data_IF_782419310617
#
_entry.id   IF_782419310617
#
_cell.length_a   1.000
_cell.length_b   1.000
_cell.length_c   1.000
_cell.angle_alpha   90.00
_cell.angle_beta   90.00
_cell.angle_gamma   90.00
#
_symmetry.space_group_name_H-M   'P 1'
#
loop_
_entity.id
_entity.type
_entity.pdbx_description
1 polymer ?
#
# COMPACT_ATOMS: atom_id res chain seq x y z
N UNK A 1 16.02 -40.68 31.65
CA UNK A 1 16.16 -39.67 30.45
C UNK A 1 14.97 -38.80 30.28
N UNK A 2 13.57 -38.76 29.48
CA UNK A 2 12.46 -38.39 29.62
C UNK A 2 12.27 -36.56 30.08
N UNK A 3 12.78 -37.02 31.41
CA UNK A 3 13.17 -35.78 32.78
C UNK A 3 13.52 -34.71 32.34
N UNK A 4 15.41 -35.17 32.37
CA UNK A 4 16.04 -34.12 31.46
C UNK A 4 16.01 -33.06 30.13
N UNK A 5 15.30 -34.52 29.59
CA UNK A 5 14.78 -33.59 28.47
C UNK A 5 13.50 -32.42 28.81
N UNK A 6 12.46 -32.75 29.33
CA UNK A 6 11.74 -31.54 29.84
C UNK A 6 12.54 -30.21 30.21
N UNK A 7 13.15 -30.91 31.59
CA UNK A 7 13.65 -29.66 32.25
C UNK A 7 14.76 -28.57 31.31
N UNK A 8 15.45 -29.14 30.02
CA UNK A 8 16.20 -28.98 29.53
C UNK A 8 15.45 -27.68 27.90
N UNK A 9 14.50 -28.62 27.96
CA UNK A 9 13.41 -27.25 26.87
C UNK A 9 12.38 -26.58 27.98
N UNK A 10 12.05 -26.75 29.07
CA UNK A 10 11.45 -25.36 30.21
C UNK A 10 12.83 -24.40 30.22
N UNK A 11 14.37 -25.14 30.19
CA UNK A 11 15.15 -23.67 30.58
C UNK A 11 15.27 -22.81 29.30
N UNK A 12 15.39 -23.42 27.94
CA UNK A 12 15.66 -23.08 26.96
C UNK A 12 14.34 -22.01 26.44
N UNK A 13 13.11 -22.48 26.97
CA UNK A 13 11.95 -21.69 26.87
C UNK A 13 12.12 -20.48 27.55
N UNK A 14 12.49 -20.73 28.79
CA UNK A 14 12.93 -19.32 29.40
C UNK A 14 14.04 -18.20 29.27
N UNK A 15 14.92 -18.69 28.29
CA UNK A 15 16.20 -17.88 27.72
C UNK A 15 15.58 -16.96 26.59
N UNK A 16 14.19 -17.15 25.88
CA UNK A 16 13.88 -16.59 24.69
C UNK A 16 13.45 -15.54 25.02
N UNK A 17 12.87 -15.12 26.41
CA UNK A 17 11.92 -13.55 27.17
C UNK A 17 12.82 -12.91 27.16
N UNK A 18 14.39 -12.89 27.09
CA UNK A 18 15.86 -11.33 27.34
C UNK A 18 15.44 -11.15 25.76
N UNK A 19 14.50 -10.64 24.90
CA UNK A 19 14.13 -9.82 23.87
C UNK A 19 14.52 -8.22 24.36
N UNK A 20 15.42 -7.90 24.29
CA UNK A 20 15.83 -6.31 24.07
C UNK A 20 14.94 -5.32 23.23
N UNK A 21 13.94 -4.70 24.14
CA UNK A 21 12.99 -4.13 23.49
C UNK A 21 13.29 -3.04 22.20
N UNK A 22 11.98 -3.08 21.45
CA UNK A 22 11.78 -2.01 20.33
C UNK A 22 11.65 -0.74 21.86
N UNK A 23 12.78 0.45 21.80
CA UNK A 23 12.45 1.72 22.12
C UNK A 23 10.94 1.62 21.04
N UNK A 24 10.08 2.89 22.00
CA UNK A 24 8.85 3.65 20.51
C UNK A 24 9.31 4.48 19.55
N UNK A 25 9.20 3.77 18.30
CA UNK A 25 9.55 4.80 17.29
C UNK A 25 7.87 5.46 17.52
N UNK A 26 8.05 6.43 18.04
CA UNK A 26 6.90 7.56 18.05
C UNK A 26 6.65 7.86 16.57
N UNK A 27 5.75 7.36 15.90
CA UNK A 27 4.89 7.61 14.58
C UNK A 27 4.62 9.27 14.69
N UNK A 28 5.15 10.22 14.84
CA UNK A 28 4.31 11.61 14.22
C UNK A 28 4.25 11.49 12.74
N UNK A 29 3.33 11.20 12.89
CA UNK A 29 2.40 11.69 11.34
C UNK A 29 3.01 12.79 11.07
N UNK A 30 3.71 13.15 9.73
CA UNK A 30 3.97 14.29 8.97
C UNK A 30 2.83 14.32 8.35
N UNK A 31 1.42 14.79 8.85
CA UNK A 31 0.41 16.04 8.35
C UNK A 31 0.93 17.26 8.29
N UNK A 32 1.66 17.33 6.52
CA UNK A 32 2.05 18.74 6.77
C UNK A 32 3.81 18.48 5.94
N UNK A 33 3.74 17.32 4.81
CA UNK A 33 4.53 17.69 3.62
C UNK A 33 3.48 18.63 2.26
N UNK A 34 3.00 19.75 2.08
CA UNK A 34 2.86 20.81 1.56
C UNK A 34 3.63 20.04 0.18
N UNK A 35 3.17 19.43 -0.67
CA UNK A 35 3.64 19.40 -2.23
C UNK A 35 3.64 20.67 -3.45
N UNK A 36 4.67 21.75 -2.67
CA UNK A 36 5.03 22.42 -3.84
C UNK A 36 5.44 22.10 -4.82
N UNK A 37 4.18 22.49 -6.29
CA UNK A 37 4.70 21.97 -7.47
C UNK A 37 6.33 22.63 -8.06
N UNK A 38 6.90 21.58 -8.94
CA UNK A 38 8.36 22.63 -9.07
C UNK A 38 7.67 22.37 -11.14
N UNK A 39 8.00 23.89 -10.72
CA UNK A 39 8.15 24.94 -11.93
C UNK A 39 7.00 25.36 -12.91
N UNK A 40 6.97 26.38 -12.69
CA UNK A 40 6.16 27.39 -13.77
C UNK A 40 6.26 27.45 -15.16
N UNK A 41 6.01 26.74 -16.00
CA UNK A 41 6.40 26.68 -17.45
C UNK A 41 5.04 26.91 -17.99
N UNK A 42 4.93 28.43 -18.49
CA UNK A 42 4.54 29.38 -19.57
C UNK A 42 3.18 27.98 -20.67
N UNK A 43 2.01 27.94 -20.72
CA UNK A 43 1.67 27.16 -21.55
C UNK A 43 0.94 27.93 -22.47
N UNK A 44 0.78 27.96 -23.23
CA UNK A 44 0.32 28.92 -24.93
C UNK A 44 -0.58 28.14 -25.22
N UNK A 45 -2.26 28.81 -25.57
CA UNK A 45 -3.39 28.20 -25.26
C UNK A 45 -4.55 27.28 -26.20
N UNK A 46 -3.80 25.99 -25.90
CA UNK A 46 -4.59 25.22 -26.83
C UNK A 46 -5.88 24.78 -26.18
N UNK A 47 -6.76 24.01 -26.12
CA UNK A 47 -7.95 24.15 -25.51
C UNK A 47 -7.75 23.32 -24.74
N UNK A 48 -7.87 23.23 -23.11
CA UNK A 48 -7.72 21.80 -22.62
C UNK A 48 -8.34 21.03 -22.17
N UNK A 49 -8.00 19.64 -22.42
CA UNK A 49 -9.31 18.66 -22.10
C UNK A 49 -9.36 18.72 -20.48
N UNK A 50 -10.75 18.63 -20.13
CA UNK A 50 -11.30 18.56 -18.46
C UNK A 50 -10.61 17.52 -18.20
N UNK A 51 -9.45 18.19 -16.93
CA UNK A 51 -8.48 18.01 -15.89
C UNK A 51 -9.48 17.06 -14.41
N UNK A 52 -9.84 15.39 -14.62
CA UNK A 52 -10.33 14.90 -13.68
C UNK A 52 -9.69 15.35 -12.27
N UNK A 53 -9.70 15.60 -11.27
CA UNK A 53 -8.88 15.81 -10.01
C UNK A 53 -9.02 14.22 -9.20
N UNK A 54 -8.65 13.70 -8.58
CA UNK A 54 -8.64 11.88 -7.77
C UNK A 54 -8.31 12.77 -6.17
N UNK A 55 -9.24 12.62 -5.85
CA UNK A 55 -9.16 12.51 -3.65
C UNK A 55 -8.62 11.21 -3.36
N UNK A 56 -8.55 10.57 -2.31
CA UNK A 56 -8.25 9.40 -1.78
C UNK A 56 -9.23 9.32 -1.02
N UNK A 57 -10.43 8.19 -0.86
CA UNK A 57 -11.82 7.66 -0.94
C UNK A 57 -11.64 7.57 0.85
N UNK A 58 -10.14 7.15 1.07
CA UNK A 58 -10.37 6.62 2.11
C UNK A 58 -9.45 4.71 2.51
N UNK A 59 -10.02 3.90 3.33
CA UNK A 59 -9.95 2.70 2.82
C UNK A 59 -11.13 2.12 2.48
N UNK A 60 -11.21 1.17 1.26
CA UNK A 60 -12.76 1.00 0.91
C UNK A 60 -13.03 -0.56 1.91
N UNK A 61 -14.50 -1.05 1.67
CA UNK A 61 -15.06 -2.07 2.33
C UNK A 61 -13.90 -3.28 1.84
N UNK A 62 -13.62 -4.32 3.05
CA UNK A 62 -13.05 -5.56 2.45
C UNK A 62 -13.54 -6.31 1.44
N UNK A 63 -14.89 -6.33 1.12
CA UNK A 63 -15.07 -6.89 -0.29
C UNK A 63 -14.77 -6.16 -1.55
N UNK A 64 -14.46 -4.87 -1.68
CA UNK A 64 -13.90 -4.74 -2.69
C UNK A 64 -12.27 -4.72 -2.67
N UNK A 65 -11.62 -5.03 -1.53
CA UNK A 65 -10.59 -4.94 -1.47
C UNK A 65 -9.63 -6.47 -1.37
N UNK A 66 -9.88 -7.04 -0.72
CA UNK A 66 -9.71 -8.71 -0.19
C UNK A 66 -9.48 -9.51 -1.50
N UNK A 67 -8.75 -10.49 -1.67
CA UNK A 67 -8.59 -11.21 -2.68
C UNK A 67 -8.79 -10.82 -4.05
N UNK A 68 -8.22 -9.74 -4.69
CA UNK A 68 -8.85 -9.08 -5.60
C UNK A 68 -7.65 -8.88 -6.45
N UNK A 69 -7.40 -9.82 -7.95
CA UNK A 69 -6.91 -9.77 -9.16
C UNK A 69 -7.02 -8.41 -10.21
N UNK A 70 -5.97 -7.77 -10.38
CA UNK A 70 -6.25 -6.43 -11.62
C UNK A 70 -5.65 -7.41 -12.24
N UNK A 71 -6.27 -6.81 -13.85
CA UNK A 71 -5.24 -7.01 -15.01
C UNK A 71 -5.26 -6.06 -15.91
N UNK A 72 -4.01 -5.79 -16.10
CA UNK A 72 -4.00 -4.49 -17.31
C UNK A 72 -3.52 -4.88 -19.02
N UNK A 73 -4.40 -4.68 -19.55
CA UNK A 73 -3.70 -5.00 -21.00
C UNK A 73 -3.06 -3.84 -21.47
N UNK A 74 -1.64 -4.27 -21.99
CA UNK A 74 -1.04 -3.57 -22.93
C UNK A 74 -0.87 -3.49 -24.19
N UNK A 75 -0.23 -2.58 -25.31
CA UNK A 75 0.52 -3.33 -26.55
C UNK A 75 0.90 -4.50 -26.52
N UNK A 76 1.66 -4.79 -25.39
CA UNK A 76 2.88 -5.96 -25.52
C UNK A 76 2.11 -7.32 -24.89
N UNK A 77 0.75 -6.95 -24.56
CA UNK A 77 0.32 -8.13 -23.57
C UNK A 77 -0.55 -8.03 -22.33
N UNK A 78 -1.05 -9.07 -21.27
CA UNK A 78 -1.22 -8.51 -20.30
C UNK A 78 -0.34 -8.68 -18.87
N UNK A 79 -0.69 -8.00 -17.81
CA UNK A 79 -0.06 -8.20 -17.05
C UNK A 79 -1.26 -8.63 -16.25
N UNK A 80 -0.98 -9.28 -14.91
CA UNK A 80 -1.83 -10.00 -13.82
C UNK A 80 -0.95 -9.40 -12.76
N UNK A 81 -2.31 -8.97 -11.66
CA UNK A 81 -1.39 -8.41 -10.04
C UNK A 81 -2.49 -8.61 -9.46
N UNK A 82 -2.22 -9.54 -8.22
CA UNK A 82 -2.62 -9.95 -7.01
C UNK A 82 -2.25 -8.86 -5.87
N UNK A 83 -3.45 -8.72 -5.50
CA UNK A 83 -3.92 -7.09 -4.37
C UNK A 83 -3.64 -7.89 -3.27
N UNK A 84 -2.37 -7.44 -2.15
CA UNK A 84 -2.58 -7.71 -0.37
C UNK A 84 -3.02 -6.57 0.26
N UNK A 85 -4.09 -6.57 0.32
CA UNK A 85 -4.81 -5.76 0.99
C UNK A 85 -4.68 -6.15 2.50
N UNK A 86 -4.47 -7.37 3.02
CA UNK A 86 -3.99 -7.68 4.26
C UNK A 86 -3.12 -6.85 4.74
N UNK A 87 -1.77 -6.87 4.06
CA UNK A 87 -0.55 -6.05 3.93
C UNK A 87 -0.59 -4.49 4.01
N UNK A 88 -1.39 -3.82 2.74
CA UNK A 88 -1.17 -3.12 2.28
C UNK A 88 -2.84 -2.02 2.35
N UNK A 89 -3.55 -1.77 3.35
CA UNK A 89 -4.76 -1.83 2.75
C UNK A 89 -5.48 -0.27 2.20
N UNK A 90 -4.52 0.77 2.53
CA UNK A 90 -4.55 2.03 2.22
C UNK A 90 -4.15 2.27 0.59
N UNK A 91 -3.15 1.89 0.07
CA UNK A 91 -2.73 1.30 -0.90
C UNK A 91 -3.38 0.78 -2.22
N UNK A 92 -3.78 -0.64 -1.41
CA UNK A 92 -5.21 -1.47 -2.80
C UNK A 92 -6.13 -0.59 -2.62
N UNK A 93 -6.85 -0.24 -1.79
CA UNK A 93 -7.98 1.19 -1.64
C UNK A 93 -7.85 1.99 -2.52
N UNK A 94 -6.73 2.75 -2.52
CA UNK A 94 -6.38 4.03 -3.78
C UNK A 94 -6.43 3.26 -5.07
N UNK A 95 -5.67 1.90 -5.00
CA UNK A 95 -5.37 1.32 -6.37
C UNK A 95 -6.67 1.13 -7.03
N UNK A 96 -7.79 0.49 -6.29
CA UNK A 96 -8.82 0.35 -6.57
C UNK A 96 -10.14 1.28 -7.23
N UNK A 97 -10.19 2.08 -6.22
CA UNK A 97 -10.31 3.47 -6.76
C UNK A 97 -10.01 3.80 -7.98
N UNK A 98 -8.63 4.11 -8.28
CA UNK A 98 -8.18 4.66 -9.40
C UNK A 98 -8.91 3.90 -10.48
N UNK A 99 -8.76 2.50 -10.23
CA UNK A 99 -8.95 1.86 -11.68
C UNK A 99 -10.31 1.57 -11.84
N UNK A 100 -11.30 1.63 -10.72
CA UNK A 100 -12.76 2.14 -10.88
C UNK A 100 -12.72 3.53 -11.88
N UNK A 101 -12.51 4.31 -11.27
CA UNK A 101 -12.13 5.83 -12.04
C UNK A 101 -11.75 6.08 -13.73
N UNK A 102 -11.22 4.99 -13.94
CA UNK A 102 -10.50 4.58 -15.44
C UNK A 102 -9.53 5.41 -15.31
N UNK A 103 -8.45 5.98 -14.26
CA UNK A 103 -7.28 7.25 -14.15
C UNK A 103 -6.22 6.22 -15.06
N UNK A 104 -5.95 4.60 -15.06
CA UNK A 104 -4.72 4.31 -15.75
C UNK A 104 -5.10 3.76 -17.18
N UNK A 105 -6.26 4.42 -17.82
CA UNK A 105 -6.43 3.95 -19.44
C UNK A 105 -5.88 5.14 -20.01
N UNK A 106 -5.11 4.62 -21.48
CA UNK A 106 -4.39 5.67 -21.90
C UNK A 106 -2.66 6.25 -21.94
N UNK A 107 -2.22 5.65 -20.83
CA UNK A 107 -1.23 5.36 -20.41
C UNK A 107 -0.12 4.98 -20.97
N UNK A 108 0.71 5.13 -21.66
CA UNK A 108 1.34 4.03 -22.78
C UNK A 108 2.96 4.95 -22.26
#
# INVERSE_FOLDING_TARGET
MQKIFFVLVCIFAMTVLLGCGQSPVEYESPNDTVFTPPGERTIEEETMPETKTYAFPGILPDEEIKNKVAVITTPRGEITLELYADEAPKTVSNFVYLVKEGFYNGLT
#
